data_IF_751932347472
#
_entry.id   IF_751932347472
#
_cell.length_a   1.000
_cell.length_b   1.000
_cell.length_c   1.000
_cell.angle_alpha   90.00
_cell.angle_beta   90.00
_cell.angle_gamma   90.00
#
_symmetry.space_group_name_H-M   'P 1'
#
loop_
_entity.id
_entity.type
_entity.pdbx_description
1 polymer ?
#
# COMPACT_ATOMS: atom_id res chain seq x y z
N UNK A 1 32.45 3.09 48.53
CA UNK A 1 33.77 2.57 47.94
C UNK A 1 33.98 1.05 47.75
N UNK A 2 33.97 0.39 46.57
CA UNK A 2 33.56 -0.34 45.50
C UNK A 2 33.66 -1.34 45.70
N UNK A 3 32.88 -1.93 44.67
CA UNK A 3 32.50 -3.54 44.58
C UNK A 3 32.66 -4.33 43.36
N UNK A 4 33.63 -4.20 42.27
CA UNK A 4 33.82 -5.11 41.16
C UNK A 4 33.03 -6.27 40.88
N UNK A 5 32.08 -6.18 39.62
CA UNK A 5 31.50 -7.03 39.17
C UNK A 5 32.13 -7.32 37.74
N UNK A 6 32.71 -8.49 37.73
CA UNK A 6 33.50 -8.47 36.32
C UNK A 6 32.48 -9.14 35.18
N UNK A 7 32.43 -8.48 34.29
CA UNK A 7 31.91 -8.86 32.47
C UNK A 7 32.35 -10.55 32.66
N UNK A 8 31.79 -11.41 32.17
CA UNK A 8 31.33 -12.63 31.49
C UNK A 8 31.81 -12.25 29.63
N UNK A 9 32.64 -12.73 29.26
CA UNK A 9 32.66 -12.66 28.06
C UNK A 9 32.32 -14.01 27.79
N UNK A 10 31.13 -13.91 26.64
CA UNK A 10 30.90 -16.07 25.93
C UNK A 10 31.61 -15.43 24.47
N UNK A 11 32.00 -16.59 23.59
CA UNK A 11 32.80 -16.41 22.64
C UNK A 11 31.21 -17.26 21.91
N UNK A 12 31.59 -16.69 20.52
CA UNK A 12 30.33 -18.12 19.72
C UNK A 12 30.99 -18.96 19.63
N UNK A 13 30.16 -20.27 19.26
CA UNK A 13 30.41 -21.59 19.02
C UNK A 13 29.95 -21.82 17.29
N UNK A 14 31.06 -21.29 16.36
CA UNK A 14 30.85 -21.87 15.10
C UNK A 14 30.51 -23.88 15.06
N UNK A 15 28.86 -23.96 14.78
CA UNK A 15 28.76 -25.26 14.56
C UNK A 15 28.19 -25.32 12.90
N UNK A 16 29.07 -25.82 12.06
CA UNK A 16 28.93 -26.04 10.93
C UNK A 16 27.72 -27.46 10.96
N UNK A 17 26.57 -27.24 10.63
CA UNK A 17 25.62 -28.58 10.29
C UNK A 17 25.30 -28.35 8.59
N UNK A 18 25.80 -29.72 8.20
CA UNK A 18 25.44 -30.40 6.73
C UNK A 18 24.33 -30.54 7.02
N UNK A 19 22.92 -30.19 6.42
CA UNK A 19 21.77 -30.79 5.89
C UNK A 19 21.48 -31.63 4.77
N UNK A 20 21.18 -32.85 4.92
CA UNK A 20 21.07 -33.63 3.84
C UNK A 20 19.90 -33.71 3.08
N UNK A 21 19.17 -33.43 1.46
CA UNK A 21 18.40 -33.51 1.38
C UNK A 21 17.23 -34.77 1.34
N UNK A 22 15.94 -35.01 2.00
CA UNK A 22 15.02 -36.16 2.10
C UNK A 22 14.37 -35.80 1.15
N UNK A 23 14.61 -36.85 0.37
CA UNK A 23 13.54 -36.69 -1.51
C UNK A 23 12.92 -37.69 -0.77
N UNK A 24 11.26 -37.06 -0.36
CA UNK A 24 10.04 -37.84 0.26
C UNK A 24 9.46 -37.59 -1.35
N UNK A 25 8.98 -38.71 -2.29
CA UNK A 25 8.14 -38.88 -2.99
C UNK A 25 6.91 -38.90 -2.66
N UNK A 26 5.92 -38.36 -2.87
CA UNK A 26 4.64 -38.10 -2.52
C UNK A 26 3.93 -38.72 -3.79
N UNK A 27 3.39 -39.52 -3.78
CA UNK A 27 2.70 -40.64 -4.87
C UNK A 27 1.17 -40.04 -4.72
N UNK A 28 0.30 -39.51 -4.83
CA UNK A 28 -0.96 -38.60 -5.08
C UNK A 28 -2.05 -39.98 -5.90
N UNK A 29 -3.13 -40.63 -5.69
CA UNK A 29 -4.06 -41.14 -6.28
C UNK A 29 -4.81 -40.23 -6.99
N UNK A 30 -4.87 -40.71 -8.49
CA UNK A 30 -5.73 -39.85 -9.94
C UNK A 30 -7.19 -40.20 -8.93
N UNK A 31 -7.83 -39.15 -8.98
CA UNK A 31 -9.56 -39.26 -8.30
C UNK A 31 -9.96 -38.94 -10.26
N UNK A 32 -10.72 -39.71 -10.95
CA UNK A 32 -11.61 -39.83 -11.82
C UNK A 32 -13.23 -39.13 -11.74
N UNK A 33 -12.41 -38.46 -13.01
CA UNK A 33 -13.54 -37.17 -13.49
C UNK A 33 -14.64 -38.12 -13.50
N UNK A 34 -15.90 -37.31 -13.32
CA UNK A 34 -17.67 -38.04 -13.27
C UNK A 34 -17.87 -37.08 -14.56
N UNK A 35 -18.73 -37.34 -15.25
CA UNK A 35 -19.42 -36.57 -17.02
C UNK A 35 -20.35 -35.67 -16.55
N UNK A 36 -20.17 -34.69 -17.13
CA UNK A 36 -21.79 -33.65 -16.97
C UNK A 36 -23.03 -33.99 -17.74
N UNK A 37 -23.90 -34.16 -17.11
CA UNK A 37 -25.55 -34.32 -17.87
C UNK A 37 -25.39 -33.19 -18.80
N UNK A 38 -25.39 -33.68 -20.10
CA UNK A 38 -26.05 -32.56 -20.98
C UNK A 38 -27.64 -32.39 -20.45
N UNK A 39 -27.91 -30.96 -20.54
CA UNK A 39 -29.45 -30.58 -20.54
C UNK A 39 -29.69 -29.94 -21.85
N UNK A 40 -30.66 -30.25 -22.23
CA UNK A 40 -31.40 -29.82 -23.71
C UNK A 40 -32.26 -28.39 -23.69
N UNK A 41 -31.98 -27.74 -25.01
CA UNK A 41 -32.90 -26.98 -25.12
C UNK A 41 -34.79 -26.88 -24.89
N UNK A 42 -35.33 -25.25 -24.93
CA UNK A 42 -36.17 -25.77 -25.95
C UNK A 42 -36.36 -24.18 -26.90
N UNK A 43 -36.53 -24.05 -28.15
CA UNK A 43 -37.25 -23.65 -28.91
C UNK A 43 -37.34 -22.33 -28.77
N UNK A 44 -37.01 -21.03 -30.02
CA UNK A 44 -37.56 -19.92 -30.16
C UNK A 44 -39.30 -19.52 -30.46
N UNK A 45 -39.43 -18.44 -29.80
CA UNK A 45 -40.60 -17.30 -30.41
C UNK A 45 -40.36 -15.94 -30.84
N UNK A 46 -40.98 -15.80 -31.75
CA UNK A 46 -40.65 -14.38 -32.40
C UNK A 46 -41.85 -13.23 -32.34
N UNK A 47 -40.71 -12.29 -32.27
CA UNK A 47 -41.32 -10.69 -32.99
C UNK A 47 -42.01 -9.84 -31.85
N UNK A 48 -41.62 -8.44 -32.08
CA UNK A 48 -42.87 -7.03 -31.66
C UNK A 48 -41.27 -6.92 -30.72
N UNK A 49 -40.86 -5.16 -31.13
CA UNK A 49 -40.79 -4.03 -31.52
C UNK A 49 -41.08 -2.83 -30.90
N UNK A 50 -39.64 -2.47 -30.55
CA UNK A 50 -39.30 -0.96 -29.99
C UNK A 50 -38.63 -0.20 -30.81
N UNK A 51 -39.07 0.85 -31.52
CA UNK A 51 -38.34 1.85 -32.04
C UNK A 51 -36.59 1.90 -31.28
N UNK A 52 -35.66 2.05 -32.90
CA UNK A 52 -34.63 2.49 -32.62
C UNK A 52 -34.39 4.19 -32.65
N UNK A 53 -34.20 4.66 -31.48
CA UNK A 53 -33.83 6.08 -31.41
C UNK A 53 -32.04 5.96 -31.51
N UNK A 54 -31.76 6.48 -32.68
CA UNK A 54 -30.17 6.31 -32.80
C UNK A 54 -29.60 7.47 -32.24
N UNK A 55 -29.36 7.01 -31.27
CA UNK A 55 -28.08 7.79 -30.38
C UNK A 55 -27.00 7.39 -30.80
N UNK A 56 -26.47 8.73 -31.80
CA UNK A 56 -24.95 8.96 -32.07
C UNK A 56 -23.96 8.34 -30.95
N UNK A 57 -23.11 7.58 -31.23
CA UNK A 57 -22.07 7.39 -30.21
C UNK A 57 -21.26 8.42 -30.46
N UNK A 58 -21.31 9.00 -29.52
CA UNK A 58 -20.07 10.19 -28.50
C UNK A 58 -19.17 9.56 -28.40
N UNK A 59 -18.20 9.30 -29.49
CA UNK A 59 -16.54 9.61 -29.24
C UNK A 59 -15.97 10.52 -28.42
N UNK A 60 -16.51 10.25 -27.12
CA UNK A 60 -15.60 10.80 -26.00
C UNK A 60 -14.30 9.59 -26.12
N UNK A 61 -13.37 10.34 -26.84
CA UNK A 61 -12.07 9.05 -27.07
C UNK A 61 -10.95 10.12 -26.54
N UNK A 62 -11.28 11.46 -26.01
CA UNK A 62 -10.17 12.60 -25.68
C UNK A 62 -9.50 11.64 -24.49
N UNK A 63 -8.15 11.65 -24.69
CA UNK A 63 -7.45 11.15 -23.39
C UNK A 63 -7.87 11.62 -22.01
N UNK A 64 -8.17 10.79 -21.18
CA UNK A 64 -8.11 11.32 -19.60
C UNK A 64 -7.31 11.57 -19.35
N UNK A 65 -6.43 12.84 -20.05
CA UNK A 65 -5.38 13.63 -19.49
C UNK A 65 -6.04 13.85 -17.59
N UNK A 66 -4.76 13.64 -16.71
CA UNK A 66 -5.31 13.78 -15.35
C UNK A 66 -5.38 15.78 -14.87
N UNK A 67 -6.35 16.20 -14.75
CA UNK A 67 -6.18 17.10 -14.54
C UNK A 67 -5.93 18.47 -13.11
N UNK A 68 -5.01 19.20 -13.00
CA UNK A 68 -4.82 19.65 -11.48
C UNK A 68 -6.09 19.84 -10.82
N UNK A 69 -5.94 20.23 -9.63
CA UNK A 69 -7.43 20.22 -8.77
C UNK A 69 -7.25 22.25 -8.85
N UNK A 70 -8.70 22.66 -8.78
CA UNK A 70 -8.34 24.13 -8.89
C UNK A 70 -8.51 24.72 -7.51
N UNK A 71 -8.15 23.70 -6.41
CA UNK A 71 -7.69 24.24 -5.15
C UNK A 71 -7.59 23.35 -4.15
N UNK A 72 -7.75 23.53 -3.11
CA UNK A 72 -6.69 22.15 -2.08
C UNK A 72 -8.06 21.12 -1.39
N UNK A 73 -7.01 19.71 -2.06
CA UNK A 73 -8.06 19.04 -1.63
C UNK A 73 -8.40 18.56 -0.67
N UNK A 74 -9.51 18.24 -0.62
CA UNK A 74 -10.77 17.39 0.78
C UNK A 74 -10.22 16.29 1.05
N UNK A 75 -9.32 16.11 2.54
CA UNK A 75 -9.19 15.01 3.13
C UNK A 75 -10.76 14.19 3.87
N UNK A 76 -10.94 13.06 3.72
CA UNK A 76 -12.15 12.67 4.49
C UNK A 76 -11.11 11.44 4.99
N UNK A 77 -12.06 10.68 6.09
CA UNK A 77 -11.56 9.75 6.68
C UNK A 77 -12.69 8.66 7.21
N UNK A 78 -12.79 7.60 6.38
CA UNK A 78 -14.04 6.47 7.27
C UNK A 78 -14.09 5.20 8.03
N UNK A 79 -14.97 4.89 8.93
CA UNK A 79 -14.45 3.68 9.72
C UNK A 79 -15.84 2.97 9.20
N UNK A 80 -15.81 1.72 9.17
CA UNK A 80 -16.88 1.04 9.16
C UNK A 80 -17.12 -0.36 10.36
N UNK A 81 -18.01 -0.99 10.34
CA UNK A 81 -17.43 -2.13 11.49
C UNK A 81 -17.52 -3.28 10.66
N UNK A 82 -16.06 -3.34 11.65
CA UNK A 82 -15.05 -4.66 10.93
C UNK A 82 -16.19 -6.17 10.86
N UNK A 83 -15.30 -6.87 9.99
CA UNK A 83 -15.89 -7.82 8.90
C UNK A 83 -14.94 -9.02 8.90
N UNK A 84 -15.56 -9.95 8.61
CA UNK A 84 -14.48 -11.55 7.99
C UNK A 84 -14.59 -11.34 6.60
N UNK A 85 -13.06 -11.27 5.82
CA UNK A 85 -12.76 -11.09 4.54
C UNK A 85 -12.04 -12.40 4.03
N UNK A 86 -12.04 -12.77 3.09
CA UNK A 86 -11.52 -13.92 2.07
C UNK A 86 -10.03 -13.61 2.26
N UNK A 87 -8.81 -14.57 2.48
CA UNK A 87 -7.28 -14.17 2.87
C UNK A 87 -6.96 -14.55 3.65
N UNK A 88 -7.14 -15.97 4.30
CA UNK A 88 -6.73 -17.21 5.03
C UNK A 88 -5.69 -17.81 4.19
N UNK A 89 -4.78 -18.18 4.72
CA UNK A 89 -3.79 -19.27 4.18
C UNK A 89 -4.73 -20.99 3.74
N UNK A 90 -4.34 -21.18 3.11
CA UNK A 90 -5.36 -22.64 2.51
C UNK A 90 -6.79 -22.57 2.72
N UNK A 91 -7.54 -21.30 2.29
CA UNK A 91 -8.68 -21.11 2.37
C UNK A 91 -9.38 -20.25 3.44
N UNK A 92 -10.39 -19.32 3.57
CA UNK A 92 -11.24 -19.07 4.36
C UNK A 92 -11.10 -17.37 5.00
N UNK A 93 -11.70 -16.95 5.91
CA UNK A 93 -11.72 -15.77 6.48
C UNK A 93 -11.19 -15.61 7.29
N UNK A 94 -10.69 -13.92 7.37
CA UNK A 94 -10.14 -13.37 8.60
C UNK A 94 -10.89 -12.44 8.88
N UNK A 95 -10.86 -11.79 10.30
CA UNK A 95 -11.59 -10.04 10.74
C UNK A 95 -10.39 -9.10 10.59
N UNK A 96 -10.82 -8.17 10.14
CA UNK A 96 -10.04 -6.87 9.89
C UNK A 96 -10.92 -5.53 10.07
N UNK A 97 -10.29 -4.66 10.49
CA UNK A 97 -11.13 -2.99 10.33
C UNK A 97 -11.19 -3.11 8.59
N UNK A 98 -12.06 -2.14 8.73
CA UNK A 98 -12.61 -1.57 7.14
C UNK A 98 -12.70 -0.22 7.66
N UNK A 99 -11.32 0.25 7.51
CA UNK A 99 -11.18 1.89 7.44
C UNK A 99 -10.13 2.74 6.70
N UNK A 100 -10.28 3.88 5.88
CA UNK A 100 -9.30 4.58 4.90
C UNK A 100 -9.34 5.71 5.19
N UNK A 101 -8.25 6.49 4.74
CA UNK A 101 -8.23 7.89 4.12
C UNK A 101 -8.51 8.34 2.59
N UNK A 102 -9.16 9.20 2.74
CA UNK A 102 -9.97 9.85 0.98
C UNK A 102 -9.45 10.86 0.61
N UNK A 103 -8.36 11.24 0.14
CA UNK A 103 -8.42 12.49 -0.53
C UNK A 103 -8.68 12.56 -1.79
N UNK A 104 -9.68 13.40 -2.51
CA UNK A 104 -10.09 14.07 -3.39
C UNK A 104 -9.60 15.25 -3.82
N UNK A 105 -9.82 15.85 -5.77
CA UNK A 105 -9.77 16.51 -5.71
C UNK A 105 -10.13 18.20 -5.64
N UNK A 106 -10.11 19.18 -5.15
CA UNK A 106 -11.21 19.99 -5.33
C UNK A 106 -12.24 20.55 -6.84
N UNK A 107 -13.01 20.97 -6.90
CA UNK A 107 -14.24 20.70 -8.11
C UNK A 107 -14.32 20.35 -8.89
N UNK A 108 -15.29 19.91 -10.09
CA UNK A 108 -16.33 19.00 -10.33
C UNK A 108 -15.03 18.32 -11.36
N UNK A 109 -16.18 16.87 -11.96
CA UNK A 109 -15.42 16.05 -12.80
C UNK A 109 -14.81 14.45 -12.27
N UNK A 110 -14.58 13.20 -13.41
CA UNK A 110 -13.81 12.44 -12.79
C UNK A 110 -12.96 12.03 -12.97
N UNK A 111 -11.99 11.98 -11.36
CA UNK A 111 -11.11 11.74 -11.39
C UNK A 111 -10.58 10.30 -11.44
N UNK A 112 -9.07 9.77 -12.22
CA UNK A 112 -8.60 8.50 -11.93
C UNK A 112 -8.16 7.90 -10.26
N UNK A 113 -8.56 6.82 -10.07
CA UNK A 113 -8.00 6.73 -8.60
C UNK A 113 -7.05 5.76 -8.22
N UNK A 114 -6.13 6.08 -7.68
CA UNK A 114 -4.99 5.77 -7.15
C UNK A 114 -5.15 5.64 -5.41
N UNK A 115 -4.48 4.10 -4.97
CA UNK A 115 -4.79 2.88 -3.87
C UNK A 115 -3.01 3.40 -3.45
N UNK A 116 -2.93 3.68 -2.11
CA UNK A 116 -1.66 3.28 -1.66
C UNK A 116 -2.00 2.57 -0.42
N UNK A 117 -1.07 1.38 0.02
CA UNK A 117 -1.12 0.24 0.42
C UNK A 117 0.02 -0.28 1.40
N UNK A 118 0.15 -0.15 2.46
CA UNK A 118 0.84 0.60 3.53
C UNK A 118 1.66 -0.67 3.81
N UNK A 119 2.87 -0.54 4.63
CA UNK A 119 4.00 -1.46 4.47
C UNK A 119 3.36 -2.82 5.10
N UNK A 120 4.33 -2.99 6.11
CA UNK A 120 4.27 -4.29 7.23
C UNK A 120 4.89 -3.69 8.44
N UNK A 121 3.64 -3.19 9.42
CA UNK A 121 4.14 -2.55 10.61
C UNK A 121 3.83 -2.60 11.93
N UNK A 122 3.89 -3.06 13.11
CA UNK A 122 3.22 -2.74 14.48
C UNK A 122 2.05 -2.08 14.63
N UNK A 123 1.06 -3.00 14.69
CA UNK A 123 -0.51 -2.50 14.31
C UNK A 123 -0.77 -2.21 15.91
N UNK A 124 -0.64 -2.99 16.63
CA UNK A 124 -0.94 -2.98 17.71
C UNK A 124 0.55 -2.57 18.95
N UNK A 125 0.41 -0.86 19.46
CA UNK A 125 1.66 -0.84 20.31
C UNK A 125 1.34 -0.29 21.84
N UNK A 126 2.42 0.57 22.72
CA UNK A 126 2.10 1.73 23.68
C UNK A 126 2.76 2.26 22.76
N UNK A 127 1.96 3.27 22.78
CA UNK A 127 2.87 4.52 21.72
C UNK A 127 3.01 5.83 22.96
N UNK A 128 3.01 5.30 24.41
CA UNK A 128 4.25 6.33 25.17
C UNK A 128 5.03 5.31 25.71
N UNK A 129 5.61 4.45 24.73
CA UNK A 129 6.92 3.59 25.10
C UNK A 129 7.38 3.18 24.31
N UNK A 130 6.83 2.90 22.77
CA UNK A 130 7.10 2.62 21.65
C UNK A 130 8.50 3.39 21.09
N UNK A 131 9.53 2.76 20.08
CA UNK A 131 10.73 3.83 20.06
C UNK A 131 10.41 3.64 18.52
N UNK A 132 9.76 2.57 17.45
CA UNK A 132 9.87 2.63 16.44
C UNK A 132 8.74 3.77 16.14
N UNK A 133 7.23 4.03 16.22
CA UNK A 133 6.16 5.19 16.19
C UNK A 133 7.03 6.29 17.28
N UNK A 134 7.22 7.45 16.42
CA UNK A 134 6.76 8.88 17.18
C UNK A 134 5.25 9.51 17.57
N UNK A 135 4.97 10.10 18.47
CA UNK A 135 3.62 10.55 18.87
C UNK A 135 2.95 11.54 17.58
N UNK A 136 3.67 11.85 16.68
CA UNK A 136 2.57 12.34 15.44
C UNK A 136 1.85 11.21 14.64
N UNK A 137 2.21 9.79 15.04
CA UNK A 137 1.36 8.91 14.41
C UNK A 137 -0.17 9.09 15.12
N UNK A 138 -1.19 8.67 14.17
CA UNK A 138 -2.26 8.48 14.54
C UNK A 138 -2.93 7.28 15.01
N UNK A 139 -3.11 7.03 16.29
CA UNK A 139 -3.62 5.74 16.49
C UNK A 139 -5.09 5.59 17.51
N UNK A 140 -5.67 4.76 17.36
CA UNK A 140 -6.74 5.06 18.68
C UNK A 140 -6.86 3.37 19.57
N UNK A 141 -7.36 3.99 20.76
CA UNK A 141 -7.43 2.55 21.10
C UNK A 141 -8.69 1.63 21.07
N UNK A 142 -8.53 -0.26 20.65
CA UNK A 142 -8.44 -0.82 20.41
C UNK A 142 -8.67 -2.30 20.85
N UNK A 143 -9.63 -2.72 22.13
CA UNK A 143 -9.52 -3.51 23.02
C UNK A 143 -9.62 -4.37 22.59
N UNK A 144 -10.49 -4.55 21.75
CA UNK A 144 -10.89 -5.92 20.73
C UNK A 144 -9.69 -6.74 20.24
N UNK A 145 -9.16 -5.84 18.96
CA UNK A 145 -8.11 -6.61 18.38
C UNK A 145 -6.81 -6.59 19.25
N UNK A 146 -6.44 -5.04 20.22
CA UNK A 146 -4.99 -4.69 20.39
C UNK A 146 -5.03 -5.71 21.96
N UNK A 147 -3.99 -6.00 22.67
CA UNK A 147 -3.68 -6.00 23.74
C UNK A 147 -3.76 -4.79 24.76
N UNK A 148 -4.62 -5.72 25.70
CA UNK A 148 -5.18 -4.17 26.76
C UNK A 148 -3.57 -4.06 27.91
N UNK A 149 -2.82 -5.03 28.07
CA UNK A 149 -1.52 -4.92 29.16
C UNK A 149 -0.24 -4.52 27.72
N UNK A 150 0.76 -4.13 28.20
CA UNK A 150 1.71 -4.14 27.41
C UNK A 150 3.04 -4.73 27.43
N UNK A 151 3.28 -5.29 26.57
CA UNK A 151 4.58 -6.11 26.14
C UNK A 151 5.63 -5.68 25.21
N UNK A 152 6.80 -5.46 26.30
CA UNK A 152 8.30 -5.44 25.90
C UNK A 152 8.77 -6.58 24.90
N UNK A 153 8.40 -5.72 23.49
CA UNK A 153 9.12 -6.77 21.86
C UNK A 153 10.61 -6.60 22.04
N UNK A 154 11.44 -5.82 22.97
CA UNK A 154 12.88 -6.00 22.87
C UNK A 154 13.22 -4.63 21.88
N UNK A 155 14.39 -3.64 22.31
CA UNK A 155 14.78 -2.54 21.60
C UNK A 155 14.29 -1.46 21.06
N UNK A 156 13.16 -1.58 21.90
CA UNK A 156 12.09 -0.04 21.97
C UNK A 156 10.57 -0.37 21.70
N UNK A 157 10.50 -1.97 20.68
CA UNK A 157 9.21 -2.13 20.15
C UNK A 157 8.17 -2.79 21.60
N UNK A 158 7.34 -2.43 21.50
CA UNK A 158 6.61 -2.48 22.28
C UNK A 158 4.66 -2.67 21.91
N UNK A 159 4.58 -4.00 22.19
CA UNK A 159 2.81 -4.26 21.95
C UNK A 159 1.97 -3.85 23.27
N UNK A 160 0.68 -3.21 22.53
CA UNK A 160 0.07 -2.65 23.40
C UNK A 160 -1.36 -2.45 22.72
N UNK A 161 -2.13 -1.29 23.13
CA UNK A 161 -3.77 -1.10 23.82
C UNK A 161 -3.98 0.12 22.00
N UNK A 162 -2.99 0.82 21.78
CA UNK A 162 -3.14 1.30 20.64
C UNK A 162 -3.04 1.13 19.24
N UNK A 163 -4.15 1.14 18.79
CA UNK A 163 -3.84 0.77 16.84
C UNK A 163 -3.71 1.62 16.27
N UNK A 164 -2.50 1.31 15.61
CA UNK A 164 -1.96 2.38 14.87
C UNK A 164 -2.51 2.30 13.80
N UNK A 165 -2.74 3.75 13.10
CA UNK A 165 -3.89 3.87 11.80
C UNK A 165 -2.81 4.00 10.64
N UNK A 166 -2.27 2.97 10.03
CA UNK A 166 -0.99 3.25 8.93
C UNK A 166 -1.94 3.84 7.65
N UNK A 167 -3.46 4.00 7.29
CA UNK A 167 -3.45 4.65 6.15
C UNK A 167 -3.62 5.89 6.67
N UNK A 168 -3.60 6.95 7.67
CA UNK A 168 -3.40 8.03 8.23
C UNK A 168 -1.90 8.92 8.28
N UNK A 169 -0.50 7.74 7.79
CA UNK A 169 0.71 7.98 7.86
C UNK A 169 0.76 8.44 6.58
N UNK A 170 0.08 7.86 5.37
CA UNK A 170 -0.18 8.70 4.08
C UNK A 170 -0.59 9.43 3.62
N UNK A 171 -1.49 10.43 4.34
CA UNK A 171 -1.87 11.23 3.89
C UNK A 171 -1.46 12.40 3.34
N UNK A 172 0.09 12.36 3.82
CA UNK A 172 0.60 13.74 2.64
C UNK A 172 0.95 13.09 1.45
N UNK A 173 0.65 12.27 1.30
CA UNK A 173 0.89 11.14 -0.41
C UNK A 173 -0.14 11.68 -0.89
N UNK A 174 -1.45 10.69 -0.24
CA UNK A 174 -2.86 11.53 -0.79
C UNK A 174 -2.86 12.30 -1.12
N UNK A 175 -2.74 13.52 -0.25
CA UNK A 175 -3.12 15.37 -0.63
C UNK A 175 -2.11 15.95 -1.92
N UNK A 176 -1.02 15.51 -1.91
CA UNK A 176 -0.13 15.66 -3.21
C UNK A 176 -1.02 14.98 -4.72
N UNK A 177 -0.98 14.11 -4.32
CA UNK A 177 -1.95 13.21 -5.38
C UNK A 177 -3.40 13.78 -5.89
N UNK A 178 -4.14 14.03 -4.98
CA UNK A 178 -5.30 14.87 -5.40
C UNK A 178 -4.78 16.09 -5.29
N UNK A 179 -4.29 16.50 -5.58
CA UNK A 179 -3.75 18.39 -6.13
C UNK A 179 -3.28 18.17 -7.17
N UNK A 180 -2.77 17.00 -7.64
CA UNK A 180 -2.72 16.44 -8.89
C UNK A 180 -4.24 16.17 -9.89
N UNK A 181 -4.88 16.13 -9.22
CA UNK A 181 -6.27 15.12 -10.35
C UNK A 181 -6.57 13.99 -9.93
N UNK A 182 -6.08 13.13 -8.95
CA UNK A 182 -6.38 11.52 -8.51
C UNK A 182 -7.19 11.57 -7.05
N UNK A 183 -8.40 10.72 -7.28
CA UNK A 183 -8.89 10.43 -6.34
C UNK A 183 -8.18 9.58 -5.49
N UNK A 184 -7.46 9.50 -4.22
CA UNK A 184 -6.61 8.81 -3.39
C UNK A 184 -7.76 8.04 -1.97
N UNK A 185 -6.97 6.60 -2.00
CA UNK A 185 -7.49 6.10 -0.97
C UNK A 185 -6.59 5.16 -0.44
N UNK A 186 -6.08 5.22 1.04
CA UNK A 186 -5.31 4.71 1.64
C UNK A 186 -6.05 3.80 2.62
N UNK A 187 -6.30 2.48 2.20
CA UNK A 187 -6.97 1.45 2.58
C UNK A 187 -6.13 0.50 3.88
N UNK A 188 -6.80 0.12 5.11
CA UNK A 188 -6.25 -0.37 6.11
C UNK A 188 -5.87 -1.86 5.72
N UNK A 189 -4.82 -2.10 5.57
CA UNK A 189 -4.25 -3.81 5.55
C UNK A 189 -3.71 -4.40 6.72
N UNK A 190 -3.36 -3.92 7.48
CA UNK A 190 -2.74 -4.17 8.94
C UNK A 190 -3.08 -5.63 9.09
N UNK A 191 -4.16 -6.43 9.02
CA UNK A 191 -4.77 -7.95 9.18
C UNK A 191 -3.90 -8.76 8.56
N UNK A 192 -2.99 -8.51 7.31
CA UNK A 192 -2.17 -9.03 6.27
C UNK A 192 -0.67 -9.96 7.97
N UNK A 193 -0.59 -9.00 8.75
CA UNK A 193 0.20 -9.47 9.42
C UNK A 193 -0.65 -9.98 11.15
N UNK A 194 -1.58 -10.35 11.22
CA UNK A 194 -2.35 -10.65 12.18
C UNK A 194 -2.62 -12.25 12.04
N UNK A 195 -2.28 -13.10 12.64
CA UNK A 195 -1.94 -14.40 12.79
C UNK A 195 -3.61 -14.97 13.79
N UNK A 196 -3.70 -13.58 14.79
CA UNK A 196 -4.41 -13.65 15.79
C UNK A 196 -5.92 -13.34 15.42
N UNK A 197 -6.32 -13.19 14.38
CA UNK A 197 -7.73 -12.88 13.92
C UNK A 197 -8.38 -14.00 13.13
N UNK A 198 -8.54 -14.76 13.68
CA UNK A 198 -8.91 -15.47 12.90
C UNK A 198 -8.30 -16.50 12.05
N UNK A 199 -6.82 -17.02 11.80
CA UNK A 199 -5.95 -17.40 11.36
C UNK A 199 -4.69 -16.90 10.63
N UNK A 200 -4.37 -17.74 10.20
CA UNK A 200 -2.33 -17.33 9.24
C UNK A 200 -3.32 -16.94 7.77
N UNK A 201 -2.87 -15.73 7.48
CA UNK A 201 -3.28 -14.47 6.32
C UNK A 201 -2.17 -15.52 5.31
N UNK A 202 -2.81 -15.43 4.20
CA UNK A 202 -2.03 -15.15 2.24
C UNK A 202 -2.35 -13.78 2.41
N UNK A 203 -1.19 -13.15 2.55
CA UNK A 203 -1.17 -11.36 2.55
C UNK A 203 -1.24 -10.97 0.97
N UNK A 204 -0.93 -12.04 -0.17
CA UNK A 204 -1.50 -11.07 -1.16
C UNK A 204 -3.06 -11.72 -1.58
N UNK A 205 -3.68 -12.62 -1.46
CA UNK A 205 -4.79 -12.45 -1.55
C UNK A 205 -6.00 -11.66 -0.68
N UNK A 206 -5.36 -11.56 0.76
CA UNK A 206 -6.26 -11.09 1.72
C UNK A 206 -5.99 -9.23 1.28
N UNK A 207 -4.38 -8.78 1.03
CA UNK A 207 -4.71 -7.27 -0.02
C UNK A 207 -5.38 -6.73 -0.60
N UNK A 208 -5.06 -7.86 -1.88
CA UNK A 208 -6.37 -7.70 -3.09
C UNK A 208 -7.49 -7.30 -2.93
N UNK A 209 -7.95 -8.28 -1.50
CA UNK A 209 -9.36 -8.32 -1.39
C UNK A 209 -9.99 -7.16 -0.59
N UNK A 210 -8.67 -6.55 0.12
CA UNK A 210 -8.86 -5.28 0.76
C UNK A 210 -9.26 -3.98 -0.36
N UNK A 211 -8.19 -4.43 -1.34
CA UNK A 211 -8.07 -3.16 -2.18
C UNK A 211 -9.29 -3.38 -3.11
N UNK A 212 -9.95 -3.83 -3.31
CA UNK A 212 -11.20 -4.16 -4.28
C UNK A 212 -11.79 -3.87 -3.41
N UNK A 213 -12.34 -4.44 -1.88
CA UNK A 213 -13.04 -3.81 -1.22
C UNK A 213 -13.16 -2.26 -1.40
N UNK A 214 -12.26 -1.31 -0.91
CA UNK A 214 -12.02 0.07 -0.90
C UNK A 214 -12.58 0.43 -2.35
N UNK A 215 -11.78 -0.24 -3.37
CA UNK A 215 -12.55 0.26 -5.07
C UNK A 215 -14.13 0.20 -4.92
N UNK A 216 -14.70 -0.73 -4.29
CA UNK A 216 -15.93 -0.79 -4.19
C UNK A 216 -16.62 -0.08 -3.85
N UNK A 217 -15.97 0.35 -2.31
CA UNK A 217 -16.90 1.23 -1.93
C UNK A 217 -16.96 2.52 -2.74
N UNK A 218 -15.80 3.07 -2.88
CA UNK A 218 -15.37 4.14 -3.48
C UNK A 218 -16.68 4.20 -4.66
N UNK A 219 -16.84 3.12 -5.49
CA UNK A 219 -17.15 3.35 -6.74
C UNK A 219 -19.28 3.44 -6.74
N UNK A 220 -19.22 2.50 -4.96
CA UNK A 220 -20.89 2.72 -4.66
C UNK A 220 -20.68 4.46 -4.23
N UNK A 221 -20.24 4.95 -3.58
CA UNK A 221 -20.02 6.33 -3.01
C UNK A 221 -20.18 7.41 -4.34
N UNK A 222 -19.21 6.90 -5.30
CA UNK A 222 -19.77 7.69 -7.18
C UNK A 222 -20.78 7.60 -7.36
N UNK A 223 -21.49 6.44 -6.72
CA UNK A 223 -22.63 6.32 -7.93
C UNK A 223 -23.78 6.87 -6.78
N UNK A 224 -23.51 7.33 -6.03
CA UNK A 224 -24.93 8.09 -4.64
C UNK A 224 -24.91 7.28 -3.53
N UNK A 225 -25.10 5.79 -3.59
CA UNK A 225 -24.63 5.67 -2.52
C UNK A 225 -23.75 5.82 -1.32
N UNK A 226 -24.57 6.26 -0.37
CA UNK A 226 -23.98 7.38 1.00
C UNK A 226 -23.63 6.53 1.85
N UNK A 227 -23.55 5.12 2.12
CA UNK A 227 -23.07 3.91 2.88
C UNK A 227 -23.28 4.99 4.64
N UNK A 228 -24.08 5.59 4.83
CA UNK A 228 -23.91 6.08 6.16
C UNK A 228 -23.15 7.54 6.37
N UNK A 229 -22.13 7.49 5.27
CA UNK A 229 -21.36 8.97 5.86
C UNK A 229 -21.98 10.26 5.08
N UNK A 230 -22.18 11.13 6.03
CA UNK A 230 -22.94 12.42 6.11
C UNK A 230 -22.00 13.11 4.43
N UNK A 231 -20.84 13.57 4.52
CA UNK A 231 -19.91 13.53 3.19
C UNK A 231 -20.17 13.01 2.01
N UNK A 232 -20.42 11.87 1.79
CA UNK A 232 -20.16 11.22 0.76
C UNK A 232 -21.35 11.74 -0.21
N UNK A 233 -22.20 12.33 -0.20
CA UNK A 233 -22.79 13.25 -1.50
C UNK A 233 -21.97 14.17 -2.06
N UNK A 234 -21.07 14.69 -1.26
CA UNK A 234 -20.05 15.57 -2.09
C UNK A 234 -19.05 14.86 -3.22
N UNK A 235 -18.95 13.89 -2.78
CA UNK A 235 -18.52 12.57 -3.98
C UNK A 235 -19.16 12.12 -4.98
N UNK A 236 -20.26 11.93 -5.41
CA UNK A 236 -21.14 11.76 -6.38
C UNK A 236 -20.39 12.01 -7.43
N UNK A 237 -20.24 11.33 -8.20
CA UNK A 237 -19.27 10.90 -10.20
C UNK A 237 -18.16 12.13 -9.87
N UNK A 238 -17.46 11.64 -8.97
CA UNK A 238 -16.22 12.49 -8.96
C UNK A 238 -15.22 11.24 -9.09
N UNK A 239 -15.48 10.14 -9.51
CA UNK A 239 -14.14 9.11 -9.60
C UNK A 239 -14.39 8.15 -10.55
N UNK A 240 -13.45 7.78 -11.27
CA UNK A 240 -12.92 6.68 -12.39
C UNK A 240 -12.09 5.26 -11.72
N UNK A 241 -13.15 4.45 -10.92
CA UNK A 241 -12.57 3.44 -10.78
C UNK A 241 -11.88 2.01 -11.47
N UNK A 242 -12.42 2.39 -12.74
CA UNK A 242 -11.77 2.32 -14.03
C UNK A 242 -10.17 1.85 -14.49
N UNK A 243 -9.87 3.32 -13.86
CA UNK A 243 -8.94 3.83 -14.39
C UNK A 243 -7.72 4.03 -13.04
N UNK A 244 -7.07 3.11 -12.65
CA UNK A 244 -6.47 2.78 -11.68
C UNK A 244 -4.88 3.21 -11.56
N UNK A 245 -4.33 3.59 -10.69
CA UNK A 245 -3.16 3.66 -9.89
C UNK A 245 -2.49 3.16 -8.82
N UNK A 246 -1.88 1.83 -8.52
CA UNK A 246 -1.59 1.12 -7.19
C UNK A 246 -0.01 1.75 -6.75
N UNK A 247 0.02 2.11 -5.60
CA UNK A 247 0.67 2.65 -5.08
C UNK A 247 1.31 1.85 -3.99
N UNK A 248 2.36 1.64 -3.41
CA UNK A 248 2.59 0.98 -2.25
C UNK A 248 4.21 0.90 -1.17
N UNK A 249 4.00 0.60 -0.84
CA UNK A 249 5.61 1.58 0.89
C UNK A 249 5.72 0.05 1.18
N UNK A 250 7.11 -0.28 1.10
CA UNK A 250 7.67 -1.54 2.12
C UNK A 250 6.79 -2.75 1.42
N UNK A 251 6.36 -3.60 1.86
CA UNK A 251 5.35 -4.77 2.02
C UNK A 251 4.44 -4.80 0.99
N UNK A 252 4.00 -3.50 0.94
CA UNK A 252 2.69 -2.90 0.43
C UNK A 252 3.41 -2.71 -1.33
N UNK A 253 4.58 -2.42 -0.96
CA UNK A 253 5.31 -1.74 -2.52
C UNK A 253 5.76 -3.37 -3.14
N UNK A 254 6.05 -4.00 -2.91
CA UNK A 254 5.87 -5.32 -3.27
C UNK A 254 4.41 -5.99 -3.53
N UNK A 255 3.56 -5.80 -2.96
CA UNK A 255 2.02 -6.03 -3.27
C UNK A 255 1.77 -5.44 -4.35
N UNK A 256 2.34 -3.82 -4.68
CA UNK A 256 2.16 -3.20 -6.03
C UNK A 256 2.68 -3.62 -7.23
N UNK A 257 3.94 -3.74 -6.69
CA UNK A 257 4.64 -4.50 -8.23
C UNK A 257 3.69 -5.41 -8.87
N UNK A 258 3.51 -7.11 -7.53
CA UNK A 258 2.94 -8.41 -7.84
C UNK A 258 1.05 -7.61 -8.43
N UNK A 259 -0.02 -6.87 -7.75
CA UNK A 259 -0.95 -6.88 -8.08
C UNK A 259 -1.08 -5.65 -9.27
N UNK A 260 -0.67 -5.06 -9.11
CA UNK A 260 -0.39 -4.02 -10.67
C UNK A 260 -0.22 -4.91 -12.15
N UNK A 261 0.02 -6.19 -11.92
CA UNK A 261 0.22 -6.80 -13.38
C UNK A 261 -1.02 -7.73 -13.56
N UNK A 262 -2.08 -7.73 -13.05
CA UNK A 262 -3.68 -8.41 -13.38
C UNK A 262 -4.28 -8.37 -12.18
N UNK A 263 -3.99 -7.93 -10.63
CA UNK A 263 -5.43 -8.58 -10.05
C UNK A 263 -5.83 -7.58 -9.56
N UNK A 264 -5.31 -6.33 -9.95
CA UNK A 264 -6.20 -4.89 -9.75
C UNK A 264 -6.66 -4.56 -11.28
N UNK A 265 -8.03 -4.88 -11.52
CA UNK A 265 -8.64 -4.36 -12.51
C UNK A 265 -8.35 -2.93 -13.53
N UNK A 266 -8.09 -2.34 -14.09
CA UNK A 266 -7.71 -0.64 -15.19
C UNK A 266 -6.71 -0.40 -14.14
N UNK A 267 -6.06 -1.14 -13.78
CA UNK A 267 -4.20 -0.23 -13.07
C UNK A 267 -3.80 0.24 -14.64
N UNK A 268 -3.53 1.26 -14.73
CA UNK A 268 -2.97 2.12 -15.41
C UNK A 268 -1.57 2.68 -15.46
N UNK A 269 -0.88 2.44 -13.89
CA UNK A 269 0.55 3.03 -13.46
C UNK A 269 0.82 2.12 -12.47
N UNK A 270 1.77 1.79 -11.76
CA UNK A 270 2.34 1.57 -10.65
C UNK A 270 3.57 2.00 -9.90
N UNK A 271 3.52 2.12 -8.49
CA UNK A 271 4.58 3.14 -7.63
C UNK A 271 4.88 2.54 -6.77
N UNK A 272 6.23 1.70 -6.36
CA UNK A 272 6.60 1.03 -5.43
C UNK A 272 7.41 1.80 -4.69
N UNK A 273 7.78 1.98 -3.37
CA UNK A 273 8.30 3.26 -2.61
C UNK A 273 8.99 2.04 -1.78
N UNK A 274 10.46 1.37 -1.54
CA UNK A 274 11.15 0.67 -1.02
C UNK A 274 10.26 -0.41 -0.81
N UNK A 275 10.14 -0.81 -1.78
CA UNK A 275 9.23 -2.33 -2.14
C UNK A 275 10.40 -3.51 -1.22
N UNK A 276 9.83 -4.24 -0.02
CA UNK A 276 9.73 -4.95 0.27
C UNK A 276 9.20 -6.45 -0.47
N UNK A 277 9.95 -7.19 -0.37
CA UNK A 277 9.77 -9.42 -1.38
C UNK A 277 9.92 -8.92 -2.31
N UNK A 278 10.33 -10.19 -2.91
CA UNK A 278 10.19 -10.44 -4.42
C UNK A 278 9.06 -10.42 -5.19
N UNK A 279 8.57 -9.56 -5.52
CA UNK A 279 7.55 -9.85 -6.30
C UNK A 279 7.36 -9.53 -7.46
N UNK A 280 7.90 -9.55 -8.05
CA UNK A 280 7.97 -9.42 -9.98
C UNK A 280 7.70 -10.35 -10.42
N UNK A 281 6.49 -10.51 -11.52
CA UNK A 281 5.84 -12.05 -12.07
C UNK A 281 7.01 -12.14 -12.62
N UNK A 282 7.11 -13.77 -12.51
CA UNK A 282 8.08 -14.38 -13.24
C UNK A 282 7.45 -14.39 -14.69
N UNK A 283 6.51 -15.02 -15.22
CA UNK A 283 5.33 -14.19 -16.25
C UNK A 283 5.89 -13.10 -17.68
N UNK A 284 6.49 -13.27 -18.25
CA UNK A 284 5.92 -11.81 -19.60
C UNK A 284 4.74 -11.23 -19.67
N UNK A 285 4.35 -10.40 -18.76
CA UNK A 285 2.28 -10.11 -19.05
C UNK A 285 2.70 -8.38 -18.75
N UNK A 286 2.55 -8.05 -20.34
CA UNK A 286 2.52 -6.63 -20.52
C UNK A 286 1.98 -5.69 -19.45
N UNK A 287 2.89 -5.21 -18.86
CA UNK A 287 2.57 -4.18 -17.24
C UNK A 287 2.28 -2.57 -17.35
N UNK A 288 2.05 -2.58 -16.51
CA UNK A 288 1.61 -0.69 -16.67
C UNK A 288 3.00 -0.42 -16.10
N UNK A 289 2.95 1.45 -16.93
CA UNK A 289 4.67 1.52 -16.53
C UNK A 289 4.38 1.79 -15.07
N UNK A 290 6.02 1.64 -14.99
CA UNK A 290 6.12 1.31 -13.05
C UNK A 290 7.10 2.47 -12.57
N UNK A 291 6.91 2.49 -11.60
CA UNK A 291 7.85 3.46 -10.40
C UNK A 291 8.72 2.75 -9.74
N UNK A 292 10.04 2.85 -9.21
CA UNK A 292 10.63 2.30 -7.96
C UNK A 292 11.19 3.06 -7.44
N UNK A 293 10.84 3.74 -6.07
CA UNK A 293 11.73 4.82 -5.48
C UNK A 293 12.51 3.64 -4.11
N UNK A 294 13.99 4.13 -4.13
CA UNK A 294 14.85 3.49 -3.09
C UNK A 294 15.29 4.83 -2.02
N UNK A 295 15.11 4.65 -0.65
CA UNK A 295 15.91 4.90 0.16
C UNK A 295 17.61 4.98 0.17
N UNK A 296 19.02 5.47 0.12
CA UNK A 296 20.02 5.48 -0.06
C UNK A 296 20.45 4.44 1.36
N UNK A 297 19.66 4.83 2.45
CA UNK A 297 19.88 4.77 3.44
C UNK A 297 18.67 3.62 4.05
N UNK A 298 17.99 3.24 3.53
CA UNK A 298 17.09 1.90 3.69
C UNK A 298 17.59 1.17 4.52
N UNK A 299 17.25 0.94 6.01
CA UNK A 299 17.54 0.40 6.98
C UNK A 299 16.85 -1.39 6.98
N UNK A 300 15.87 -1.46 6.17
CA UNK A 300 15.22 -2.84 6.14
C UNK A 300 15.09 -3.54 5.08
N UNK A 301 15.38 -2.84 3.72
CA UNK A 301 15.72 -3.32 2.26
C UNK A 301 16.84 -2.69 1.92
N UNK A 302 17.68 -3.79 1.81
CA UNK A 302 19.42 -3.08 0.83
C UNK A 302 18.67 -2.79 -0.23
N UNK A 303 19.31 -1.30 -0.85
CA UNK A 303 19.07 -0.76 -2.16
C UNK A 303 19.46 -1.52 -2.98
N UNK A 304 20.17 -2.86 -3.17
CA UNK A 304 20.56 -3.75 -4.20
C UNK A 304 19.34 -4.31 -4.42
N UNK A 305 18.17 -4.89 -3.82
CA UNK A 305 17.14 -5.82 -3.74
C UNK A 305 16.36 -4.68 -5.13
N UNK A 306 16.07 -4.00 -4.44
CA UNK A 306 15.11 -3.04 -5.33
C UNK A 306 15.80 -2.78 -6.64
N UNK A 307 17.20 -2.48 -6.51
CA UNK A 307 18.02 -2.73 -7.88
C UNK A 307 17.62 -3.67 -9.04
N UNK A 308 17.39 -5.16 -8.25
CA UNK A 308 16.93 -6.03 -8.83
C UNK A 308 15.74 -6.32 -9.35
N UNK A 309 14.93 -5.63 -8.54
CA UNK A 309 13.73 -5.66 -8.96
C UNK A 309 13.51 -4.92 -9.91
N UNK A 310 14.19 -3.83 -10.11
CA UNK A 310 13.98 -3.32 -11.38
C UNK A 310 14.87 -3.77 -12.56
N UNK A 311 15.84 -3.91 -12.43
CA UNK A 311 16.49 -5.13 -13.44
C UNK A 311 15.47 -6.45 -14.23
N UNK A 312 14.70 -7.12 -13.19
CA UNK A 312 13.64 -8.19 -13.31
C UNK A 312 12.14 -7.81 -13.97
N UNK A 313 12.10 -6.35 -13.97
CA UNK A 313 11.22 -5.93 -14.19
C UNK A 313 11.35 -5.73 -15.67
N UNK A 314 12.18 -4.86 -16.13
CA UNK A 314 12.91 -4.44 -17.79
C UNK A 314 13.13 -5.80 -18.16
N UNK A 315 13.28 -7.12 -17.41
CA UNK A 315 13.52 -8.14 -18.13
C UNK A 315 12.45 -8.88 -18.44
N UNK A 316 11.36 -9.21 -17.59
CA UNK A 316 10.21 -9.40 -17.98
C UNK A 316 9.01 -8.67 -18.67
N UNK A 317 9.58 -7.44 -19.26
CA UNK A 317 8.63 -6.45 -19.59
C UNK A 317 9.52 -5.44 -20.31
N UNK A 318 10.46 -5.43 -21.03
CA UNK A 318 11.26 -4.75 -22.32
C UNK A 318 10.83 -3.68 -22.63
N UNK A 319 9.37 -3.86 -22.79
CA UNK A 319 8.50 -2.89 -24.16
C UNK A 319 8.02 -1.96 -23.04
N UNK A 320 7.76 -1.94 -21.51
CA UNK A 320 7.33 -1.46 -20.91
C UNK A 320 8.22 -0.23 -19.98
N UNK A 321 7.53 1.32 -19.59
CA UNK A 321 8.54 2.27 -19.01
C UNK A 321 8.75 1.58 -17.52
N UNK A 322 9.92 1.81 -17.37
CA UNK A 322 10.66 1.54 -15.88
C UNK A 322 11.17 2.57 -15.34
N UNK A 323 10.67 3.59 -14.80
CA UNK A 323 11.48 4.50 -14.08
C UNK A 323 11.97 3.91 -12.49
N UNK A 324 13.26 4.65 -12.12
CA UNK A 324 13.85 4.27 -11.21
C UNK A 324 14.40 5.41 -10.32
N UNK A 325 14.10 5.59 -9.00
CA UNK A 325 15.13 6.94 -8.26
C UNK A 325 15.08 6.26 -7.42
N UNK A 326 16.90 7.23 -6.73
CA UNK A 326 17.11 6.93 -5.14
C UNK A 326 17.68 7.99 -4.82
N UNK A 327 16.90 8.46 -3.98
CA UNK A 327 16.79 9.49 -2.76
C UNK A 327 17.53 9.16 -1.58
N UNK A 328 18.86 10.28 -1.56
CA UNK A 328 19.86 10.32 -1.01
C UNK A 328 19.45 10.60 0.64
N UNK A 329 20.45 9.55 1.57
CA UNK A 329 20.56 9.88 2.91
C UNK A 329 18.62 9.59 3.76
N UNK A 330 17.73 9.37 2.63
CA UNK A 330 16.71 8.42 2.87
C UNK A 330 16.65 7.36 3.86
N UNK A 331 15.40 7.05 4.47
CA UNK A 331 15.18 5.64 5.57
C UNK A 331 14.02 5.34 4.77
N UNK A 332 14.10 4.07 5.35
CA UNK A 332 12.98 3.13 5.08
C UNK A 332 11.63 3.68 6.04
N UNK A 333 11.88 4.26 7.24
CA UNK A 333 10.96 4.73 7.93
C UNK A 333 10.75 6.40 8.30
N UNK A 334 11.53 6.67 7.58
CA UNK A 334 10.79 8.13 6.69
C UNK A 334 10.18 8.89 5.90
N UNK A 335 10.26 7.78 5.38
CA UNK A 335 8.75 7.84 4.37
C UNK A 335 7.63 7.86 5.12
N UNK A 336 7.25 7.34 6.36
CA UNK A 336 5.86 7.16 7.04
C UNK A 336 5.66 8.66 8.31
N UNK A 337 4.36 9.29 7.83
CA UNK A 337 4.37 10.28 8.94
C UNK A 337 3.94 9.12 9.79
N UNK A 338 4.48 9.73 11.41
CA UNK A 338 4.31 8.95 12.25
C UNK A 338 6.10 8.24 12.64
N UNK A 339 7.01 7.48 12.01
CA UNK A 339 7.92 6.71 11.31
C UNK A 339 9.15 7.06 12.30
N UNK A 340 9.31 7.12 13.38
CA UNK A 340 10.42 6.84 14.62
C UNK A 340 11.68 6.40 14.60
N UNK A 341 12.53 5.88 15.04
CA UNK A 341 13.51 5.45 14.51
C UNK A 341 13.97 4.53 14.00
N UNK A 342 15.20 4.81 12.40
CA UNK A 342 15.62 3.97 11.73
C UNK A 342 16.74 2.63 12.39
N UNK A 343 16.42 2.68 13.47
CA UNK A 343 17.76 2.02 14.37
C UNK A 343 16.91 0.57 15.00
N UNK A 344 15.12 0.19 15.08
CA UNK A 344 14.88 -0.36 15.78
C UNK A 344 13.74 -1.05 14.83
N UNK A 345 13.69 -2.53 15.16
CA UNK A 345 12.87 -3.37 14.97
C UNK A 345 13.24 -4.23 13.84
N UNK A 346 12.68 -4.55 12.69
CA UNK A 346 13.23 -5.44 11.43
C UNK A 346 14.35 -4.54 10.70
N UNK A 347 15.66 -4.12 11.19
CA UNK A 347 16.66 -2.93 10.58
C UNK A 347 18.05 -4.11 10.38
N UNK A 348 18.37 -3.42 9.46
CA UNK A 348 19.95 -3.68 9.01
C UNK A 348 20.26 -2.53 8.73
N UNK A 349 21.07 -1.73 9.75
CA UNK A 349 21.16 -0.34 9.75
C UNK A 349 22.86 -0.03 8.75
N UNK A 350 22.25 0.48 7.82
CA UNK A 350 23.98 1.37 6.84
C UNK A 350 24.81 1.43 7.57
N UNK A 351 25.75 0.62 8.13
CA UNK A 351 27.34 1.37 8.21
C UNK A 351 28.15 2.46 7.35
N UNK A 352 27.35 2.68 6.34
CA UNK A 352 27.98 4.15 5.80
C UNK A 352 28.32 4.89 6.68
N UNK A 353 29.00 6.39 6.48
CA UNK A 353 28.76 7.57 7.38
C UNK A 353 28.12 8.36 6.62
N UNK A 354 27.51 8.41 5.26
CA UNK A 354 26.82 8.71 4.76
C UNK A 354 25.24 8.16 5.48
N UNK A 355 24.59 7.53 6.46
CA UNK A 355 23.70 6.94 6.80
C UNK A 355 23.79 7.09 8.50
N UNK A 356 24.92 7.68 8.83
CA UNK A 356 24.59 8.35 10.07
C UNK A 356 23.26 8.99 10.47
N UNK A 357 22.99 8.80 12.01
CA UNK A 357 21.85 9.08 12.15
C UNK A 357 21.72 10.82 11.83
N UNK A 358 23.08 11.58 11.88
CA UNK A 358 23.29 13.29 11.79
C UNK A 358 22.86 13.30 10.69
N UNK A 359 23.70 12.55 9.44
CA UNK A 359 23.55 12.71 7.94
C UNK A 359 22.26 12.12 7.47
N UNK A 360 21.61 11.91 7.90
CA UNK A 360 19.99 11.35 8.00
C UNK A 360 19.57 12.53 7.35
N UNK A 361 18.44 12.66 6.02
CA UNK A 361 17.40 13.72 5.26
C UNK A 361 16.80 13.73 6.57
N UNK A 362 16.13 14.56 6.44
CA UNK A 362 15.10 15.08 7.55
C UNK A 362 13.84 14.35 6.94
N UNK A 363 12.88 13.92 7.86
CA UNK A 363 11.55 12.69 7.58
C UNK A 363 10.90 13.55 6.44
N UNK A 364 10.41 15.35 6.87
CA UNK A 364 9.54 16.00 6.46
C UNK A 364 9.66 16.09 4.70
N UNK A 365 11.27 16.31 4.56
CA UNK A 365 11.89 16.60 3.29
C UNK A 365 11.37 14.93 2.61
N UNK A 366 12.00 14.40 2.95
CA UNK A 366 12.04 12.68 2.75
C UNK A 366 10.72 12.49 2.14
N UNK A 367 9.19 12.98 2.75
CA UNK A 367 7.93 12.41 2.54
C UNK A 367 7.64 13.75 1.95
N UNK A 368 8.10 14.55 1.54
CA UNK A 368 7.99 15.81 0.41
C UNK A 368 8.39 15.23 -0.95
N UNK A 369 9.87 15.34 -0.73
CA UNK A 369 10.28 14.47 -2.42
C UNK A 369 9.20 13.68 -2.36
N UNK A 370 9.45 11.89 -1.86
CA UNK A 370 8.32 10.92 -2.18
C UNK A 370 7.06 11.49 -2.56
N UNK A 371 6.07 12.41 -2.31
CA UNK A 371 5.14 12.83 -2.60
C UNK A 371 4.95 13.55 -3.97
N UNK A 372 6.07 13.81 -3.98
CA UNK A 372 6.14 15.15 -5.26
C UNK A 372 6.35 13.95 -6.42
N UNK A 373 7.73 13.37 -5.97
CA UNK A 373 8.51 12.26 -7.14
C UNK A 373 7.16 11.42 -7.95
N UNK A 374 6.68 10.83 -7.07
CA UNK A 374 5.71 10.02 -7.21
C UNK A 374 4.16 10.47 -8.06
N UNK A 375 3.89 11.96 -7.69
CA UNK A 375 2.86 12.16 -8.39
C UNK A 375 3.18 12.98 -9.93
N UNK A 376 4.41 13.45 -9.88
CA UNK A 376 4.79 13.86 -11.16
C UNK A 376 5.31 12.05 -12.12
N UNK A 377 5.49 11.35 -11.58
CA UNK A 377 5.51 10.00 -12.41
C UNK A 377 3.99 9.58 -13.17
N UNK A 378 3.13 9.56 -11.92
CA UNK A 378 1.71 9.12 -11.98
C UNK A 378 1.05 10.15 -12.97
N UNK A 379 1.36 11.38 -13.30
CA UNK A 379 0.33 12.70 -13.92
C UNK A 379 0.78 12.11 -15.35
N UNK A 380 2.02 11.63 -15.61
CA UNK A 380 2.63 11.61 -16.85
C UNK A 380 2.42 9.72 -17.46
N UNK A 381 2.76 9.26 -16.72
CA UNK A 381 2.53 7.56 -17.02
C UNK A 381 0.91 7.83 -17.13
N UNK A 382 -0.04 8.49 -16.25
CA UNK A 382 -1.82 8.63 -17.06
C UNK A 382 -1.51 9.32 -18.35
N UNK A 383 -0.82 10.47 -18.87
CA UNK A 383 -0.72 10.65 -20.33
C UNK A 383 -0.19 10.43 -20.76
N UNK A 384 0.95 8.96 -21.48
CA UNK A 384 1.05 8.25 -21.66
C UNK A 384 2.62 8.63 -22.27
N UNK A 385 3.12 9.16 -21.45
CA UNK A 385 4.27 9.74 -21.93
C UNK A 385 5.13 8.69 -21.87
N UNK A 386 6.63 9.12 -22.55
CA UNK A 386 7.44 8.22 -22.64
C UNK A 386 8.75 8.96 -21.69
N UNK A 387 8.46 10.47 -21.96
CA UNK A 387 9.12 11.44 -21.09
C UNK A 387 8.80 11.88 -20.02
N UNK A 388 9.65 11.66 -18.79
CA UNK A 388 9.54 11.84 -16.92
C UNK A 388 9.84 12.65 -16.86
N UNK A 389 9.80 14.55 -16.40
CA UNK A 389 9.98 15.24 -15.71
C UNK A 389 9.87 14.97 -14.34
N UNK A 390 10.28 14.84 -13.50
CA UNK A 390 10.54 14.50 -12.09
C UNK A 390 11.13 16.06 -11.25
N UNK A 391 10.39 16.17 -9.66
CA UNK A 391 10.48 17.05 -9.17
C UNK A 391 11.07 16.64 -8.16
N UNK A 392 12.29 17.12 -6.96
CA UNK A 392 11.88 16.87 -5.66
C UNK A 392 12.38 18.84 -5.35
N UNK A 393 12.42 18.21 -3.61
CA UNK A 393 12.05 19.51 -2.48
C UNK A 393 13.62 19.76 -2.84
N UNK A 394 13.97 21.27 -2.38
CA UNK A 394 15.21 22.08 -1.85
C UNK A 394 15.50 21.04 -0.68
N UNK A 395 17.02 20.88 -0.75
CA UNK A 395 18.05 19.62 0.34
C UNK A 395 17.71 18.09 0.37
N UNK A 396 16.71 17.74 -0.36
CA UNK A 396 16.48 16.17 -0.97
C UNK A 396 16.98 15.72 -2.24
N UNK A 397 18.49 15.41 -2.05
CA UNK A 397 18.88 14.77 -3.58
C UNK A 397 18.68 13.52 -3.96
N UNK A 398 17.72 13.77 -5.37
CA UNK A 398 17.18 12.64 -6.12
C UNK A 398 17.97 12.58 -7.33
N UNK A 399 18.71 11.05 -7.55
CA UNK A 399 18.89 10.51 -8.61
C UNK A 399 17.94 9.79 -9.51
N UNK A 400 17.80 9.99 -10.82
CA UNK A 400 16.91 8.53 -11.22
C UNK A 400 17.40 8.24 -12.87
N UNK A 401 16.91 6.84 -13.11
CA UNK A 401 17.45 6.48 -14.58
C UNK A 401 15.97 5.60 -14.88
N UNK A 402 16.05 5.67 -15.54
CA UNK A 402 14.52 5.02 -16.81
C UNK A 402 15.42 3.64 -17.72
N UNK A 403 14.51 2.83 -17.62
CA UNK A 403 15.09 1.67 -18.54
C UNK A 403 13.53 1.59 -19.61
N UNK A 404 13.59 0.72 -20.63
CA UNK A 404 12.91 0.49 -21.57
C UNK A 404 12.51 1.59 -23.12
N UNK A 405 11.70 2.02 -23.11
CA UNK A 405 11.50 3.13 -24.27
C UNK A 405 11.63 4.19 -23.40
N UNK A 406 11.74 4.35 -22.06
CA UNK A 406 11.30 5.44 -21.32
C UNK A 406 12.92 6.91 -21.13
N UNK A 407 12.89 7.81 -20.54
CA UNK A 407 13.87 8.90 -20.33
C UNK A 407 13.05 9.84 -19.28
N UNK A 408 14.12 9.87 -18.36
CA UNK A 408 13.78 10.32 -17.22
C UNK A 408 14.87 12.06 -16.67
N UNK A 409 14.42 13.09 -16.36
CA UNK A 409 15.19 13.77 -15.39
C UNK A 409 14.34 14.12 -13.97
N UNK A 410 15.16 14.51 -13.24
CA UNK A 410 14.92 15.38 -12.18
C UNK A 410 15.38 16.84 -11.90
N UNK A 411 14.29 17.79 -11.18
CA UNK A 411 14.79 19.28 -10.91
C UNK A 411 14.39 19.64 -10.10
N UNK A 412 14.67 20.86 -9.38
CA UNK A 412 14.17 21.13 -7.97
C UNK A 412 13.01 21.90 -8.10
N UNK A 413 12.06 21.13 -7.05
CA UNK A 413 10.61 22.47 -7.55
C UNK A 413 11.18 23.86 -6.39
N UNK A 414 10.41 24.45 -6.45
CA UNK A 414 11.02 26.17 -5.71
C UNK A 414 9.87 25.58 -3.86
N UNK A 415 9.08 24.82 -3.94
CA UNK A 415 8.93 24.55 -2.80
C UNK A 415 8.04 23.15 -2.66
N UNK A 416 8.55 22.69 -1.06
CA UNK A 416 8.03 21.49 -0.45
C UNK A 416 6.33 21.47 -1.05
N UNK A 417 5.44 20.45 -1.43
CA UNK A 417 4.14 19.80 -0.84
C UNK A 417 3.83 20.13 0.71
N UNK A 418 2.70 20.80 0.70
CA UNK A 418 2.46 20.56 2.37
C UNK A 418 1.98 19.59 3.04
N UNK A 419 2.31 18.94 3.95
CA UNK A 419 2.18 17.88 4.56
C UNK A 419 0.76 18.34 5.21
N UNK A 420 0.53 16.82 5.67
CA UNK A 420 -0.34 16.64 7.04
C UNK A 420 -0.25 15.83 7.79
N UNK A 421 -0.46 16.32 9.34
CA UNK A 421 -0.77 15.90 10.36
C UNK A 421 -1.52 14.74 9.98
N UNK A 422 -1.31 13.75 10.42
CA UNK A 422 -2.13 12.64 10.85
C UNK A 422 -3.28 12.79 12.21
N UNK A 423 -2.74 13.40 12.94
CA UNK A 423 -3.90 13.23 14.13
C UNK A 423 -5.34 14.54 13.27
N UNK A 424 -4.73 15.73 12.79
CA UNK A 424 -5.46 16.47 12.09
C UNK A 424 -7.62 15.72 11.47
N UNK A 425 -6.49 14.48 11.25
CA UNK A 425 -7.98 13.40 10.46
C UNK A 425 -9.15 13.28 11.25
N UNK A 426 -9.91 13.34 11.48
CA UNK A 426 -11.78 12.63 11.61
C UNK A 426 -12.16 11.48 11.15
N UNK A 427 -11.79 10.67 11.68
CA UNK A 427 -12.85 9.21 10.70
C UNK A 427 -14.55 9.31 11.29
N UNK A 428 -14.78 9.45 10.04
CA UNK A 428 -16.31 9.63 10.14
C UNK A 428 -16.95 7.67 10.80
N UNK A 429 -17.16 7.80 11.54
CA UNK A 429 -17.94 6.41 11.89
C UNK A 429 -19.35 6.03 10.93
N UNK A 430 -19.34 5.20 10.08
CA UNK A 430 -20.75 4.56 9.65
C UNK A 430 -20.87 3.22 10.25
N UNK A 431 -22.54 2.75 10.61
CA UNK A 431 -23.14 1.72 10.55
C UNK A 431 -23.49 0.64 9.77
N UNK A 432 -22.90 1.55 8.42
CA UNK A 432 -23.51 0.73 7.12
C UNK A 432 -22.26 -0.58 7.39
N UNK A 433 -23.05 -1.86 7.35
CA UNK A 433 -22.18 -2.82 7.30
C UNK A 433 -21.60 -3.51 5.67
N UNK A 434 -20.65 -3.18 5.78
CA UNK A 434 -19.90 -3.67 4.65
C UNK A 434 -19.21 -5.10 4.22
N UNK A 435 -18.96 -5.38 5.59
CA UNK A 435 -18.44 -7.23 5.54
C UNK A 435 -19.69 -7.76 6.17
N UNK A 436 -19.51 -9.42 6.09
CA UNK A 436 -20.03 -10.25 7.12
C UNK A 436 -19.35 -10.08 8.50
N UNK A 437 -20.51 -9.89 9.20
CA UNK A 437 -20.06 -9.57 11.10
C UNK A 437 -19.48 -10.88 11.44
N UNK A 438 -18.22 -10.45 12.30
CA UNK A 438 -17.50 -11.38 12.78
C UNK A 438 -18.38 -12.46 13.80
N UNK A 439 -18.26 -13.70 13.48
CA UNK A 439 -18.76 -15.21 14.15
C UNK A 439 -18.67 -14.93 15.53
N UNK A 440 -19.61 -15.13 16.76
CA UNK A 440 -19.97 -14.92 18.12
C UNK A 440 -18.88 -15.84 18.54
N UNK A 441 -17.96 -16.74 18.61
CA UNK A 441 -17.33 -16.87 18.91
C UNK A 441 -15.61 -16.73 18.91
N UNK A 442 -15.77 -16.20 17.58
CA UNK A 442 -14.43 -15.84 17.30
C UNK A 442 -13.66 -14.68 18.06
N UNK A 443 -12.54 -15.27 18.96
CA UNK A 443 -11.90 -14.04 19.68
C UNK A 443 -11.07 -13.66 18.87
N UNK A 444 -10.57 -12.24 18.67
CA UNK A 444 -9.69 -11.96 18.22
C UNK A 444 -8.30 -11.73 19.42
N UNK A 445 -7.25 -12.66 19.19
CA UNK A 445 -6.44 -12.99 20.52
C UNK A 445 -5.58 -12.16 20.62
N UNK A 446 -6.00 -10.80 21.45
CA UNK A 446 -5.02 -10.54 21.66
C UNK A 446 -3.76 -9.99 22.70
N UNK A 447 -2.93 -11.23 22.27
CA UNK A 447 -1.68 -11.56 22.74
C UNK A 447 -0.54 -11.34 22.01
N UNK A 448 0.16 -11.18 23.03
CA UNK A 448 1.79 -10.42 22.17
C UNK A 448 1.98 -11.15 20.66
N UNK A 449 1.76 -10.15 19.70
CA UNK A 449 1.84 -10.58 17.94
C UNK A 449 3.32 -10.89 17.94
N UNK A 450 3.74 -12.25 17.20
CA UNK A 450 5.20 -12.19 17.06
C UNK A 450 5.04 -10.87 15.55
N UNK A 451 5.76 -10.33 15.87
CA UNK A 451 6.06 -9.82 14.38
C UNK A 451 7.85 -10.69 14.17
#
# INVERSE_FOLDING_TARGET
MPGSHRRHLTRPIRGIGTALPIAGLLVLPACASSPSPAASGPTASTAAGSSSAASSPSTTGAGSGVTPSEGPPVLRAYEFPGGMIEGALGGGKLYTRVEAVVAVPAGTGRHPVAVIVHGSYPSCVNLAKDKLFTSDVLSVRWPEGCPTQTFDQGEGLTSGPDYVRSTASFAYLARELAQRGFVVVTPDVNTKERFDWGGEPDPQILQTNLVKLHLDLLRRIDAGDGLGLAWSGELRGRMDTRTVAVIGHSSGGGYALQAGYGDIPGTKAVAAIEPAFKSVPKARIAGPPTFILMGECDEQIPIADSRREVADLVRANPSTAVVSATMAHATHIGMLTGGGSHTIGLVTPSSSPACAAKALLNRTLQRAATARITGDFLVQAFAGTATYALTTVEGATVTAAAKGPASVTVAVAPSAPEGVDPKSLTFTSSETRVLPAKPAGLKLNGGPGHL
#
